data_IF_227388697885
#
_entry.id   IF_227388697885
#
_cell.length_a   1.000
_cell.length_b   1.000
_cell.length_c   1.000
_cell.angle_alpha   90.00
_cell.angle_beta   90.00
_cell.angle_gamma   90.00
#
_symmetry.space_group_name_H-M   'P 1'
#
loop_
_entity.id
_entity.type
_entity.pdbx_description
1 polymer ?
#
# COMPACT_ATOMS: atom_id res chain seq x y z
N UNK A 1 0.27 4.31 7.86
CA UNK A 1 1.75 5.25 7.08
C UNK A 1 1.99 4.18 5.90
N UNK A 2 2.11 4.47 4.57
CA UNK A 2 2.76 3.93 3.56
C UNK A 2 3.93 3.82 3.12
N UNK A 3 4.89 3.33 3.15
CA UNK A 3 6.14 3.33 2.68
C UNK A 3 6.44 2.37 1.26
N UNK A 4 7.32 2.89 0.50
CA UNK A 4 7.77 2.50 -0.91
C UNK A 4 9.45 2.34 -0.73
N UNK A 5 9.85 1.56 -0.82
CA UNK A 5 11.76 1.33 -1.12
C UNK A 5 11.65 0.57 -2.00
N UNK A 6 13.40 0.87 -2.23
CA UNK A 6 13.83 -0.28 -3.46
C UNK A 6 15.09 -0.85 -2.80
N UNK A 7 15.31 -2.07 -2.84
CA UNK A 7 16.09 -2.54 -2.08
C UNK A 7 17.62 -2.61 -3.44
N UNK A 8 18.84 -3.17 -2.88
CA UNK A 8 20.21 -2.54 -3.98
C UNK A 8 20.29 -3.95 -4.29
N UNK A 9 19.10 -5.16 -4.17
CA UNK A 9 19.21 -6.52 -4.89
C UNK A 9 18.22 -6.05 -6.15
N UNK A 10 17.46 -5.00 -6.33
CA UNK A 10 16.65 -4.23 -7.47
C UNK A 10 15.05 -4.87 -6.95
N UNK A 11 14.81 -5.35 -5.51
CA UNK A 11 13.72 -5.41 -5.89
C UNK A 11 12.85 -4.40 -5.68
N UNK A 12 11.61 -4.00 -5.06
CA UNK A 12 10.54 -3.03 -4.75
C UNK A 12 9.72 -3.40 -3.32
N UNK A 13 10.18 -3.02 -2.42
CA UNK A 13 9.10 -3.32 -1.22
C UNK A 13 7.82 -2.16 -0.91
N UNK A 14 6.76 -2.43 -1.13
CA UNK A 14 5.66 -1.70 -0.65
C UNK A 14 5.20 -2.35 0.38
N UNK A 15 5.45 -1.34 1.84
CA UNK A 15 4.72 -1.40 2.87
C UNK A 15 3.91 -0.66 3.71
N UNK A 16 3.07 -1.29 4.00
CA UNK A 16 0.95 -1.01 4.44
C UNK A 16 1.24 -0.99 6.03
N UNK A 17 1.34 0.14 6.37
CA UNK A 17 0.99 -0.35 7.81
C UNK A 17 -0.10 0.24 8.40
N UNK A 18 -1.40 -0.39 8.94
CA UNK A 18 -2.63 0.40 9.25
C UNK A 18 -3.67 -0.41 8.29
N UNK A 19 -4.64 -0.17 9.58
CA UNK A 19 -6.35 -0.51 8.40
C UNK A 19 -6.76 0.11 7.29
N UNK A 20 -6.51 1.96 7.49
CA UNK A 20 -6.24 2.29 5.94
C UNK A 20 -6.15 1.66 5.05
N UNK A 21 -4.82 1.29 5.20
CA UNK A 21 -4.22 0.85 4.28
C UNK A 21 -4.00 -0.97 3.74
N UNK A 22 -5.56 -1.23 4.18
CA UNK A 22 -6.06 -2.72 3.60
C UNK A 22 -6.49 -1.94 2.43
N UNK A 23 -7.22 -0.70 2.08
CA UNK A 23 -7.57 -0.77 0.74
C UNK A 23 -7.05 -0.98 -0.48
N UNK A 24 -5.53 0.01 -0.19
CA UNK A 24 -4.53 -0.05 -1.18
C UNK A 24 -3.89 -2.11 -1.56
N UNK A 25 -3.67 -2.72 -0.18
CA UNK A 25 -3.69 -4.26 -0.57
C UNK A 25 -4.79 -4.75 -0.65
N UNK A 26 -6.03 -4.28 -0.70
CA UNK A 26 -7.22 -4.93 -1.88
C UNK A 26 -6.96 -5.12 -3.03
N UNK A 27 -6.45 -3.81 -3.76
CA UNK A 27 -6.84 -3.44 -4.70
C UNK A 27 -4.88 -3.93 -5.81
N UNK A 28 -4.42 -3.66 -5.11
CA UNK A 28 -3.08 -4.56 -5.28
C UNK A 28 -3.10 -6.02 -4.98
N UNK A 29 -3.59 -6.74 -4.17
CA UNK A 29 -3.14 -7.74 -3.95
C UNK A 29 -3.42 -9.00 -5.54
N UNK A 30 -4.22 -8.17 -6.21
CA UNK A 30 -4.72 -9.05 -7.26
C UNK A 30 -3.75 -8.77 -8.46
N UNK A 31 -2.86 -8.03 -8.16
CA UNK A 31 -1.64 -8.03 -9.72
C UNK A 31 -0.52 -9.20 -9.14
N UNK A 32 -0.17 -9.64 -10.82
CA UNK A 32 -0.04 -10.97 -10.76
C UNK A 32 1.58 -11.06 -10.14
N UNK A 33 1.95 -10.03 -10.54
CA UNK A 33 3.96 -9.91 -10.50
C UNK A 33 4.35 -9.66 -8.91
N UNK A 34 3.12 -9.48 -7.91
CA UNK A 34 3.96 -10.01 -6.73
C UNK A 34 4.91 -11.00 -6.40
N UNK A 35 6.78 -11.31 -6.56
CA UNK A 35 6.89 -11.91 -6.18
C UNK A 35 6.74 -12.84 -4.43
N UNK A 36 6.99 -11.76 -3.56
CA UNK A 36 6.41 -12.07 -1.91
C UNK A 36 5.61 -11.25 -1.09
N UNK A 37 5.17 -12.01 -0.34
CA UNK A 37 4.06 -10.96 0.68
C UNK A 37 5.15 -11.00 1.68
N UNK A 38 5.30 -10.48 2.75
CA UNK A 38 5.64 -10.35 4.27
C UNK A 38 4.69 -9.54 4.92
N UNK A 39 4.17 -10.47 6.22
CA UNK A 39 3.24 -10.09 6.64
C UNK A 39 3.82 -9.98 8.65
N UNK A 40 3.81 -8.87 9.15
CA UNK A 40 4.06 -8.54 10.26
C UNK A 40 3.35 -8.75 11.25
N UNK A 41 2.81 -9.30 11.79
CA UNK A 41 1.43 -9.59 13.05
C UNK A 41 1.89 -9.18 14.33
N UNK A 42 1.18 -8.87 15.26
CA UNK A 42 1.76 -8.22 16.61
C UNK A 42 1.81 -9.27 17.35
N UNK A 43 3.07 -9.47 18.30
CA UNK A 43 3.73 -10.44 19.26
C UNK A 43 3.21 -10.99 20.65
N UNK A 44 2.08 -9.89 20.88
CA UNK A 44 0.70 -10.12 22.38
C UNK A 44 -0.12 -10.70 21.34
N UNK A 45 -0.81 -10.11 20.38
CA UNK A 45 -1.93 -10.48 19.29
C UNK A 45 -1.83 -10.54 18.03
N UNK A 46 -1.98 -12.33 17.91
CA UNK A 46 -1.24 -13.08 16.49
C UNK A 46 -2.11 -12.64 15.35
N UNK A 47 -3.48 -12.13 16.15
CA UNK A 47 -4.90 -11.86 15.14
C UNK A 47 -5.00 -10.52 14.26
N UNK A 48 -3.49 -9.73 15.21
CA UNK A 48 -3.58 -7.94 14.77
C UNK A 48 -2.54 -7.93 13.55
N UNK A 49 -2.73 -7.97 12.41
CA UNK A 49 -1.86 -7.45 11.43
C UNK A 49 -0.99 -5.74 11.69
N UNK A 50 -0.16 -5.68 11.69
CA UNK A 50 1.11 -4.57 11.76
C UNK A 50 1.16 -3.82 10.73
N UNK A 51 1.85 -4.73 9.95
CA UNK A 51 2.40 -4.29 8.61
C UNK A 51 2.00 -5.30 7.40
N UNK A 52 2.26 -4.80 6.34
CA UNK A 52 2.20 -5.61 5.25
C UNK A 52 3.24 -5.12 4.20
N UNK A 53 4.37 -6.35 3.89
CA UNK A 53 5.23 -5.42 2.83
C UNK A 53 5.01 -6.49 1.80
N UNK A 54 4.45 -5.90 0.36
CA UNK A 54 4.14 -6.70 -1.16
C UNK A 54 5.69 -6.40 -1.30
N UNK A 55 6.40 -7.59 -2.28
CA UNK A 55 7.89 -7.37 -2.94
C UNK A 55 7.45 -7.78 -4.39
N UNK A 56 7.58 -6.69 -5.40
CA UNK A 56 8.03 -7.48 -6.54
C UNK A 56 9.69 -6.72 -7.25
N UNK A 57 9.38 -7.04 -8.31
CA UNK A 57 10.62 -6.71 -9.20
C UNK A 57 11.04 -5.46 -9.46
N UNK A 58 11.77 -4.65 -9.22
CA UNK A 58 11.83 -3.49 -9.63
C UNK A 58 11.62 -2.87 -10.88
N UNK A 59 11.32 -3.54 -12.47
CA UNK A 59 10.81 -3.28 -13.70
C UNK A 59 9.39 -2.80 -13.75
N UNK A 60 8.73 -3.39 -12.12
CA UNK A 60 7.31 -3.28 -11.99
C UNK A 60 6.77 -2.20 -10.96
N UNK A 61 8.28 -1.55 -11.26
CA UNK A 61 8.29 -0.23 -9.63
C UNK A 61 7.02 1.04 -10.13
N UNK A 62 7.22 1.61 -11.74
CA UNK A 62 6.76 2.54 -11.92
C UNK A 62 5.26 2.13 -12.28
N UNK A 63 4.81 0.86 -12.28
CA UNK A 63 3.61 0.43 -12.69
C UNK A 63 2.50 0.61 -10.89
N UNK A 64 3.43 -0.09 -10.17
CA UNK A 64 2.34 0.86 -8.91
C UNK A 64 2.84 1.96 -8.51
N UNK A 65 3.97 2.45 -8.19
CA UNK A 65 3.78 3.67 -8.36
C UNK A 65 2.34 4.66 -9.32
N UNK A 66 2.10 4.43 -10.62
CA UNK A 66 0.95 4.90 -11.36
C UNK A 66 -0.35 4.54 -10.57
N UNK A 67 -0.38 3.36 -10.04
CA UNK A 67 -1.49 2.63 -9.35
C UNK A 67 -1.88 3.26 -8.12
N UNK A 68 -0.66 3.44 -7.25
CA UNK A 68 -0.90 4.49 -5.94
C UNK A 68 -1.64 5.48 -6.09
N UNK A 69 -0.62 6.54 -7.63
CA UNK A 69 -0.95 7.35 -7.85
C UNK A 69 -2.69 7.72 -8.58
N UNK A 70 -3.12 6.88 -8.94
CA UNK A 70 -4.27 6.83 -10.09
C UNK A 70 -5.44 6.36 -8.86
N UNK A 71 -5.14 5.25 -7.93
CA UNK A 71 -6.40 4.89 -6.85
C UNK A 71 -6.42 5.08 -5.59
N UNK A 72 -4.98 6.51 -5.22
CA UNK A 72 -4.87 6.66 -3.85
C UNK A 72 -4.45 8.18 -4.08
N UNK A 73 -4.31 8.17 -4.95
CA UNK A 73 -3.19 10.09 -4.91
C UNK A 73 -2.52 9.94 -4.32
N UNK A 74 -1.50 8.80 -3.79
CA UNK A 74 -0.08 8.87 -3.33
C UNK A 74 0.97 8.99 -4.49
N UNK A 75 1.48 9.62 -4.14
CA UNK A 75 3.11 10.41 -5.08
C UNK A 75 4.21 10.05 -4.35
N UNK A 76 4.95 9.10 -4.38
CA UNK A 76 6.33 8.81 -3.96
C UNK A 76 7.44 9.24 -4.35
N UNK A 77 8.49 9.88 -4.35
CA UNK A 77 9.90 10.63 -4.91
C UNK A 77 10.66 8.90 -5.26
N UNK A 78 11.24 9.18 -6.62
CA UNK A 78 11.91 8.04 -7.70
C UNK A 78 12.93 7.22 -6.41
N UNK A 79 13.56 7.80 -5.51
CA UNK A 79 14.50 7.10 -4.58
C UNK A 79 13.49 6.56 -3.51
N UNK A 80 12.20 6.15 -3.55
CA UNK A 80 11.13 5.79 -2.41
C UNK A 80 11.20 6.66 -1.31
N UNK A 81 10.11 6.46 -0.48
CA UNK A 81 9.63 7.14 0.20
C UNK A 81 8.69 6.63 1.33
N UNK A 82 7.91 7.76 2.19
CA UNK A 82 7.07 7.58 2.90
C UNK A 82 5.94 8.43 2.78
N UNK A 83 4.29 7.85 2.59
CA UNK A 83 3.55 8.91 2.51
C UNK A 83 2.60 8.16 3.16
N UNK A 84 1.61 9.35 3.48
CA UNK A 84 0.76 9.12 4.42
C UNK A 84 -0.40 9.23 3.79
N UNK A 85 -1.68 8.13 3.91
CA UNK A 85 -2.81 7.48 2.98
C UNK A 85 -3.37 8.94 4.03
N UNK A 86 -4.08 9.80 3.34
CA UNK A 86 -4.72 10.88 4.07
C UNK A 86 -6.55 10.09 4.33
N UNK A 87 -6.91 10.16 5.41
CA UNK A 87 -8.05 9.44 5.62
C UNK A 87 -9.24 9.93 4.56
N UNK A 88 -9.97 8.64 4.37
CA UNK A 88 -11.14 8.86 2.92
C UNK A 88 -12.10 10.39 3.34
N UNK A 89 -12.19 11.00 2.75
CA UNK A 89 -13.09 12.23 2.95
C UNK A 89 -14.71 11.66 3.50
N UNK A 90 -14.73 12.20 4.50
CA UNK A 90 -16.60 11.34 5.40
C UNK A 90 -17.10 11.26 3.81
N UNK A 91 -17.64 9.77 3.51
CA UNK A 91 -18.54 9.41 2.35
C UNK A 91 -19.75 10.52 2.66
N UNK A 92 -19.75 11.39 1.40
CA UNK A 92 -21.22 12.46 1.12
C UNK A 92 -22.34 11.90 1.74
N UNK A 93 -22.68 12.53 3.15
CA UNK A 93 -24.53 11.83 3.25
C UNK A 93 -25.31 11.82 2.20
N UNK A 94 -25.42 10.84 1.76
CA UNK A 94 -26.80 10.52 0.51
C UNK A 94 -27.65 10.88 1.22
N UNK A 95 -28.19 12.00 1.19
CA UNK A 95 -29.14 13.07 1.59
C UNK A 95 -30.44 12.17 0.88
N UNK A 96 -30.80 11.25 1.20
CA UNK A 96 -32.38 10.70 1.05
C UNK A 96 -32.93 11.93 1.08
N UNK A 97 -33.27 12.80 -0.07
CA UNK A 97 -34.32 13.53 -0.61
C UNK A 97 -35.88 12.70 -0.83
N UNK A 98 -36.48 12.77 0.38
CA UNK A 98 -37.98 12.64 -0.30
C UNK A 98 -38.63 12.58 -1.67
#
# INVERSE_FOLDING_TARGET
MTTLAISEAGEMLLTLRGAAENRILTTLRRWPYWQRVAVERDPLDAKQCIAVTLIADQAHEATVREILKRSFGLTFPESGGSCELLPEPPAPSRRRGR
#
